data_IF_487296490668
#
_entry.id   IF_487296490668
#
_cell.length_a   1.000
_cell.length_b   1.000
_cell.length_c   1.000
_cell.angle_alpha   90.00
_cell.angle_beta   90.00
_cell.angle_gamma   90.00
#
_symmetry.space_group_name_H-M   'P 1'
#
loop_
_entity.id
_entity.type
_entity.pdbx_description
1 polymer ?
#
# COMPACT_ATOMS: atom_id res chain seq x y z
N UNK A 1 29.87 39.48 -16.14
CA UNK A 1 28.75 39.46 -15.32
C UNK A 1 27.30 38.47 -15.92
N UNK A 2 27.31 38.16 -16.94
CA UNK A 2 26.37 37.76 -18.19
C UNK A 2 26.44 35.73 -17.69
N UNK A 3 27.27 35.17 -17.20
CA UNK A 3 27.92 33.79 -17.04
C UNK A 3 26.47 33.23 -15.80
N UNK A 4 26.75 34.11 -14.73
CA UNK A 4 25.69 33.28 -13.81
C UNK A 4 24.63 33.50 -13.94
N UNK A 5 23.91 34.69 -14.30
CA UNK A 5 22.39 34.59 -14.57
C UNK A 5 21.49 33.26 -15.75
N UNK A 6 22.55 33.27 -16.44
CA UNK A 6 21.78 32.21 -17.48
C UNK A 6 22.06 30.60 -17.29
N UNK A 7 23.08 29.91 -16.29
CA UNK A 7 22.75 29.11 -15.96
C UNK A 7 21.32 28.95 -14.43
N UNK A 8 21.38 29.81 -13.30
CA UNK A 8 19.68 29.82 -12.74
C UNK A 8 18.62 29.55 -13.30
N UNK A 9 18.87 30.47 -14.68
CA UNK A 9 17.06 30.28 -15.45
C UNK A 9 17.41 28.90 -16.04
N UNK A 10 18.81 28.69 -16.51
CA UNK A 10 18.23 27.48 -17.34
C UNK A 10 18.22 26.24 -16.50
N UNK A 11 18.93 26.38 -15.27
CA UNK A 11 18.44 24.78 -13.82
C UNK A 11 16.94 25.31 -13.91
N UNK A 12 16.41 26.38 -13.60
CA UNK A 12 14.27 26.34 -13.10
C UNK A 12 14.13 25.97 -14.31
N UNK A 13 14.42 26.41 -15.30
CA UNK A 13 13.40 26.03 -16.88
C UNK A 13 13.57 23.91 -16.62
N UNK A 14 14.79 23.64 -16.55
CA UNK A 14 14.91 22.21 -16.26
C UNK A 14 14.15 21.63 -15.50
N UNK A 15 14.26 21.97 -13.98
CA UNK A 15 13.00 21.85 -12.95
C UNK A 15 11.50 21.67 -13.52
N UNK A 16 11.50 22.49 -13.95
CA UNK A 16 9.77 22.89 -14.45
C UNK A 16 9.64 21.39 -15.73
N UNK A 17 10.64 21.51 -16.86
CA UNK A 17 10.22 20.07 -17.78
C UNK A 17 10.28 19.15 -16.96
N UNK A 18 11.07 19.03 -16.11
CA UNK A 18 11.49 17.42 -15.02
C UNK A 18 9.92 17.61 -14.78
N UNK A 19 9.31 18.38 -13.98
CA UNK A 19 7.90 18.21 -13.03
C UNK A 19 7.21 17.94 -13.63
N UNK A 20 6.80 18.82 -15.10
CA UNK A 20 6.02 18.34 -16.37
C UNK A 20 5.61 16.99 -16.53
N UNK A 21 6.51 16.73 -17.08
CA UNK A 21 6.97 14.73 -17.27
C UNK A 21 6.64 13.90 -16.24
N UNK A 22 7.31 14.47 -14.81
CA UNK A 22 6.22 13.32 -13.84
C UNK A 22 5.01 14.12 -13.26
N UNK A 23 4.24 14.89 -13.84
CA UNK A 23 2.66 15.49 -13.83
C UNK A 23 2.46 14.24 -15.21
N UNK A 24 2.55 14.32 -15.77
CA UNK A 24 2.34 14.06 -17.14
C UNK A 24 2.45 11.92 -16.99
N UNK A 25 3.19 11.81 -16.36
CA UNK A 25 3.47 10.22 -16.06
C UNK A 25 2.19 9.58 -15.27
N UNK A 26 2.35 10.58 -14.21
CA UNK A 26 1.15 10.37 -12.75
C UNK A 26 -0.08 9.89 -13.33
N UNK A 27 -0.38 11.26 -14.72
CA UNK A 27 -1.63 11.28 -14.95
C UNK A 27 -2.07 9.61 -16.04
N UNK A 28 -1.31 9.27 -16.57
CA UNK A 28 -1.29 8.19 -17.52
C UNK A 28 -0.96 7.46 -16.76
N UNK A 29 -0.27 6.64 -15.65
CA UNK A 29 -0.59 5.88 -14.50
C UNK A 29 -1.80 5.58 -14.03
N UNK A 30 -2.78 6.86 -13.79
CA UNK A 30 -3.69 7.04 -13.00
C UNK A 30 -4.44 6.39 -13.48
N UNK A 31 -4.75 7.00 -14.74
CA UNK A 31 -5.58 6.98 -16.59
C UNK A 31 -5.79 4.98 -16.49
N UNK A 32 -4.59 4.35 -16.64
CA UNK A 32 -4.23 2.87 -16.89
C UNK A 32 -5.21 2.33 -15.76
N UNK A 33 -4.97 2.66 -14.30
CA UNK A 33 -5.57 2.27 -13.03
C UNK A 33 -6.63 2.27 -13.52
N UNK A 34 -7.00 4.05 -13.76
CA UNK A 34 -8.58 3.54 -13.73
C UNK A 34 -9.46 2.72 -14.70
N UNK A 35 -9.10 2.62 -16.20
CA UNK A 35 -9.51 1.89 -16.75
C UNK A 35 -9.20 0.45 -16.76
N UNK A 36 -8.06 -0.26 -15.92
CA UNK A 36 -8.43 -1.47 -15.30
C UNK A 36 -9.56 -1.46 -14.80
N UNK A 37 -9.95 -0.65 -13.92
CA UNK A 37 -10.74 -1.20 -12.78
C UNK A 37 -12.07 -0.73 -13.83
N UNK A 38 -12.58 0.03 -14.67
CA UNK A 38 -13.60 0.00 -15.83
C UNK A 38 -14.00 -1.13 -16.09
N UNK A 39 -13.08 -1.85 -16.88
CA UNK A 39 -12.87 -2.96 -17.43
C UNK A 39 -13.66 -3.70 -16.48
N UNK A 40 -12.64 -4.39 -15.47
CA UNK A 40 -13.09 -4.95 -14.58
C UNK A 40 -14.44 -4.87 -14.33
N UNK A 41 -15.04 -3.88 -13.75
CA UNK A 41 -16.58 -3.37 -13.52
C UNK A 41 -17.65 -3.70 -14.53
N UNK A 42 -16.86 -4.08 -15.89
CA UNK A 42 -17.53 -3.65 -16.60
C UNK A 42 -17.91 -5.79 -17.19
N UNK A 43 -16.52 -6.41 -16.84
CA UNK A 43 -16.76 -7.91 -17.00
C UNK A 43 -17.74 -8.47 -15.68
N UNK A 44 -17.63 -8.17 -14.54
CA UNK A 44 -17.73 -8.76 -13.51
C UNK A 44 -19.27 -8.28 -13.40
N UNK A 45 -20.05 -7.39 -13.21
CA UNK A 45 -21.48 -6.57 -12.95
C UNK A 45 -20.74 -5.94 -11.56
N UNK A 46 -20.68 -6.51 -11.05
CA UNK A 46 -20.03 -5.68 -8.99
C UNK A 46 -18.50 -6.29 -8.84
N UNK A 47 -18.25 -5.17 -8.11
CA UNK A 47 -16.89 -5.44 -7.43
C UNK A 47 -17.09 -5.58 -6.18
N UNK A 48 -17.09 -6.88 -5.96
CA UNK A 48 -17.65 -7.32 -4.35
C UNK A 48 -15.23 -7.66 -3.52
N UNK A 49 -15.55 -7.17 -2.68
CA UNK A 49 -14.25 -7.42 -1.56
C UNK A 49 -14.29 -8.49 -0.37
N UNK A 50 -15.78 -9.36 -0.55
CA UNK A 50 -15.76 -9.93 0.83
C UNK A 50 -14.86 -11.18 0.86
N UNK A 51 -13.97 -11.36 -0.09
CA UNK A 51 -12.82 -12.26 -0.09
C UNK A 51 -11.60 -12.03 0.39
N UNK A 52 -11.50 -10.52 0.32
CA UNK A 52 -10.12 -9.80 0.87
C UNK A 52 -10.15 -10.26 2.95
N UNK A 53 -11.23 -10.80 3.72
CA UNK A 53 -11.39 -11.18 4.80
C UNK A 53 -10.16 -11.68 5.11
N UNK A 54 -10.10 -12.96 4.23
CA UNK A 54 -8.83 -13.94 4.64
C UNK A 54 -7.61 -13.46 5.08
N UNK A 55 -7.37 -12.45 4.36
CA UNK A 55 -5.80 -11.69 3.57
C UNK A 55 -5.88 -11.06 4.97
N UNK A 56 -6.48 -10.35 5.87
CA UNK A 56 -6.95 -9.49 6.83
C UNK A 56 -6.57 -10.60 7.96
N UNK A 57 -7.19 -11.70 8.42
CA UNK A 57 -7.39 -12.35 9.07
C UNK A 57 -6.25 -13.63 9.52
N UNK A 58 -7.37 -14.40 9.18
CA UNK A 58 -6.83 -16.18 8.99
C UNK A 58 -5.41 -16.13 8.46
N UNK A 59 -4.97 -15.45 7.28
CA UNK A 59 -3.65 -15.15 6.73
C UNK A 59 -2.15 -14.95 7.80
N UNK A 60 -2.58 -13.94 8.61
CA UNK A 60 -1.82 -12.92 9.83
C UNK A 60 -2.06 -13.75 10.99
N UNK A 61 -3.22 -14.73 10.77
CA UNK A 61 -3.37 -15.36 12.21
C UNK A 61 -4.28 -14.82 13.49
N UNK A 62 -5.15 -13.58 12.64
CA UNK A 62 -6.15 -12.64 13.18
C UNK A 62 -7.49 -13.06 13.14
N UNK A 63 -8.90 -12.85 14.00
CA UNK A 63 -9.61 -13.10 13.73
C UNK A 63 -10.33 -11.89 13.00
N UNK A 64 -11.90 -12.08 12.71
CA UNK A 64 -12.84 -10.70 12.52
C UNK A 64 -13.23 -9.45 14.19
N UNK A 65 -12.87 -10.87 14.82
CA UNK A 65 -13.42 -9.98 16.29
C UNK A 65 -11.88 -9.09 16.93
N UNK A 66 -10.96 -9.59 16.30
CA UNK A 66 -9.39 -8.85 16.81
C UNK A 66 -9.78 -7.35 16.29
N UNK A 67 -10.38 -7.20 15.03
CA UNK A 67 -10.43 -5.93 15.03
C UNK A 67 -11.62 -4.88 15.32
N UNK A 68 -12.48 -5.41 16.52
CA UNK A 68 -13.87 -5.01 17.00
C UNK A 68 -13.37 -3.96 17.51
N UNK A 69 -14.09 -2.28 17.74
CA UNK A 69 -13.29 -1.01 18.10
C UNK A 69 -12.48 -0.33 17.77
N UNK A 70 -11.16 -1.31 16.32
CA UNK A 70 -10.39 -0.54 16.03
C UNK A 70 -10.33 0.19 15.15
N UNK A 71 -9.55 1.34 14.73
CA UNK A 71 -9.20 2.38 13.82
C UNK A 71 -7.94 1.44 12.51
N UNK A 72 -8.71 1.03 11.34
CA UNK A 72 -8.19 0.41 10.18
C UNK A 72 -8.09 1.34 9.11
N UNK A 73 -6.65 1.38 8.55
CA UNK A 73 -6.38 1.81 7.08
C UNK A 73 -6.07 0.99 6.39
N UNK A 74 -6.72 0.81 4.92
CA UNK A 74 -6.46 0.37 4.05
C UNK A 74 -5.62 0.92 2.90
N UNK A 75 -3.99 1.54 2.34
CA UNK A 75 -3.24 1.79 1.79
C UNK A 75 -3.80 0.86 0.22
N UNK A 76 -3.80 1.77 -0.92
CA UNK A 76 -4.26 1.50 -2.45
C UNK A 76 -5.56 0.43 -2.18
N UNK A 77 -6.38 0.78 -1.55
CA UNK A 77 -7.82 0.00 -1.44
C UNK A 77 -8.44 -0.62 -2.38
N UNK A 78 -7.84 0.46 -3.76
CA UNK A 78 -9.25 -0.09 -4.91
C UNK A 78 -10.22 0.58 -4.38
N UNK A 79 -11.62 -0.21 -6.16
CA UNK A 79 -12.76 0.58 -5.74
C UNK A 79 -13.56 -1.10 -5.04
N UNK A 80 -13.11 -1.88 -4.49
CA UNK A 80 -13.70 -3.64 -4.15
C UNK A 80 -14.12 -3.55 -2.93
N UNK A 81 -13.73 -2.44 -2.27
CA UNK A 81 -14.54 -2.95 -0.52
C UNK A 81 -13.43 -3.32 0.62
N UNK A 82 -12.34 -3.35 0.31
CA UNK A 82 -11.75 -4.01 0.66
C UNK A 82 -11.82 -4.35 2.84
N UNK A 83 -12.30 -3.93 3.30
CA UNK A 83 -12.14 -3.62 4.38
C UNK A 83 -14.34 -3.40 5.04
N UNK A 84 -14.57 -3.79 4.38
CA UNK A 84 -16.68 -3.85 4.15
C UNK A 84 -16.53 -4.96 5.39
N UNK A 85 -15.93 -6.46 5.56
CA UNK A 85 -15.74 -7.42 6.47
C UNK A 85 -15.69 -7.13 7.57
N UNK A 86 -14.62 -6.10 7.78
CA UNK A 86 -14.83 -5.55 9.44
C UNK A 86 -15.82 -4.26 9.89
N UNK A 87 -17.04 -5.17 10.16
CA UNK A 87 -18.23 -4.26 10.51
C UNK A 87 -18.51 -3.65 12.26
N UNK A 88 -17.89 -4.42 13.21
CA UNK A 88 -17.57 -4.43 14.02
C UNK A 88 -16.30 -3.09 14.20
N UNK A 89 -15.39 -2.55 13.40
CA UNK A 89 -14.11 -1.77 13.23
C UNK A 89 -14.80 -0.76 13.68
N UNK A 90 -14.26 0.03 14.54
CA UNK A 90 -14.38 1.45 14.52
C UNK A 90 -15.03 2.46 13.74
N UNK A 91 -13.13 2.44 12.39
CA UNK A 91 -13.59 3.04 11.46
C UNK A 91 -12.89 2.33 10.47
N UNK A 92 -13.40 2.64 9.51
CA UNK A 92 -12.62 1.25 8.25
C UNK A 92 -12.62 2.46 7.04
N UNK A 93 -11.08 2.93 7.21
CA UNK A 93 -10.56 4.03 5.50
C UNK A 93 -9.88 2.60 5.11
N UNK A 94 -10.00 3.50 3.73
CA UNK A 94 -9.46 3.48 2.57
C UNK A 94 -9.05 4.03 1.47
N UNK A 95 -7.29 4.85 2.01
CA UNK A 95 -7.01 5.43 0.93
C UNK A 95 -6.03 4.99 -0.33
N UNK A 96 -6.54 5.73 -0.95
CA UNK A 96 -6.53 5.55 -2.89
C UNK A 96 -6.04 7.05 -3.79
N UNK A 97 -5.73 7.58 -4.62
CA UNK A 97 -5.37 8.48 -4.87
C UNK A 97 -6.47 8.73 -6.18
N UNK A 98 -7.56 7.45 -6.04
CA UNK A 98 -8.12 7.46 -7.42
C UNK A 98 -9.62 7.14 -6.49
N UNK A 99 -9.76 7.48 -5.00
CA UNK A 99 -10.77 7.10 -4.19
C UNK A 99 -12.01 7.74 -4.78
N UNK A 100 -12.20 9.01 -5.09
CA UNK A 100 -13.41 9.64 -5.80
C UNK A 100 -13.77 9.17 -6.85
N UNK A 101 -12.88 8.18 -7.89
CA UNK A 101 -13.40 7.90 -9.30
C UNK A 101 -14.16 6.78 -8.88
N UNK A 102 -13.22 5.75 -8.33
CA UNK A 102 -13.70 4.54 -7.84
C UNK A 102 -15.06 4.27 -6.44
N UNK A 103 -15.15 5.95 -5.92
CA UNK A 103 -16.77 5.88 -5.98
C UNK A 103 -17.37 5.46 -6.41
N UNK A 104 -17.18 6.44 -8.03
CA UNK A 104 -18.81 6.12 -8.94
C UNK A 104 -18.73 4.62 -9.21
N UNK A 105 -17.86 3.71 -9.42
CA UNK A 105 -17.57 2.41 -9.68
C UNK A 105 -18.35 1.13 -8.54
N UNK A 106 -18.23 1.78 -7.06
CA UNK A 106 -19.14 1.04 -6.26
C UNK A 106 -20.15 0.63 -6.23
N UNK A 107 -20.48 -0.28 -5.20
CA UNK A 107 -21.97 -0.71 -5.27
C UNK A 107 -22.79 0.22 -4.53
N UNK A 108 -23.48 0.19 -3.91
CA UNK A 108 -24.59 0.56 -3.37
C UNK A 108 -24.34 -0.03 -2.03
N UNK A 109 -24.36 0.70 -0.72
CA UNK A 109 -24.60 0.36 0.79
C UNK A 109 -22.94 -0.49 1.13
N UNK A 110 -21.97 -0.10 0.41
CA UNK A 110 -21.15 -0.13 1.05
C UNK A 110 -20.41 0.90 1.98
N UNK A 111 -19.98 0.79 3.52
CA UNK A 111 -19.89 1.15 4.74
C UNK A 111 -17.79 2.18 4.77
N UNK A 112 -17.41 1.29 4.56
CA UNK A 112 -16.23 1.55 4.01
C UNK A 112 -15.85 3.11 3.81
N UNK A 113 -15.13 3.98 4.50
CA UNK A 113 -14.75 5.28 4.60
C UNK A 113 -13.66 5.34 3.45
N UNK A 114 -14.09 6.40 1.58
CA UNK A 114 -13.02 6.43 1.54
C UNK A 114 -11.79 7.68 0.94
N UNK A 115 -10.85 7.91 1.09
CA UNK A 115 -10.31 9.06 0.69
C UNK A 115 -9.29 9.35 -0.17
N UNK A 116 -9.58 10.70 -0.88
CA UNK A 116 -8.85 10.31 -2.63
C UNK A 116 -7.41 11.55 -1.55
N UNK A 117 -6.19 10.53 -1.37
CA UNK A 117 -4.81 10.84 -1.30
C UNK A 117 -4.12 10.14 -1.35
N UNK A 118 -2.72 10.65 -1.78
CA UNK A 118 -1.57 9.17 -1.92
C UNK A 118 -1.03 8.93 -0.47
N UNK A 119 -0.27 8.20 -0.30
CA UNK A 119 0.39 7.40 0.84
C UNK A 119 1.25 7.90 1.17
N UNK A 120 2.06 8.84 0.40
CA UNK A 120 3.11 9.38 0.59
C UNK A 120 2.79 10.81 2.09
N UNK A 121 1.35 11.05 2.10
CA UNK A 121 0.85 11.86 2.64
C UNK A 121 -0.55 11.40 3.64
N UNK A 122 -0.14 11.21 4.23
CA UNK A 122 -1.29 10.55 4.64
C UNK A 122 -2.70 11.10 5.68
N UNK A 123 -3.53 11.68 5.51
CA UNK A 123 -4.18 13.05 6.06
C UNK A 123 -4.25 12.34 7.91
N UNK A 124 -3.85 12.04 8.58
CA UNK A 124 -4.16 11.69 9.57
C UNK A 124 -3.04 12.13 10.35
N UNK A 125 -3.08 11.74 11.89
CA UNK A 125 -2.22 12.53 13.16
C UNK A 125 -1.28 11.03 13.14
N UNK A 126 -0.20 11.25 13.68
CA UNK A 126 0.52 10.35 14.49
C UNK A 126 0.01 9.61 15.31
N UNK A 127 0.43 7.90 15.21
CA UNK A 127 -0.47 6.93 16.05
C UNK A 127 -1.66 6.75 15.92
N UNK A 128 -2.64 7.46 14.58
CA UNK A 128 -4.16 7.28 14.27
C UNK A 128 -4.80 5.83 14.53
N UNK A 129 -3.79 4.64 13.72
CA UNK A 129 -4.42 3.60 13.23
C UNK A 129 -3.89 2.44 14.23
N UNK A 130 -4.70 1.54 14.23
CA UNK A 130 -4.65 0.55 15.02
C UNK A 130 -3.97 -0.85 14.27
N UNK A 131 -4.74 -0.19 12.91
CA UNK A 131 -3.63 -1.48 11.87
C UNK A 131 -3.96 -0.87 10.53
N UNK A 132 -2.65 -1.35 10.10
CA UNK A 132 -2.51 -0.51 8.71
C UNK A 132 -2.26 -1.32 7.63
N UNK A 133 -2.86 -1.77 6.39
CA UNK A 133 -2.81 -2.53 5.80
C UNK A 133 -1.97 -2.06 4.29
N UNK A 134 -1.10 -2.31 3.53
CA UNK A 134 -0.94 -2.50 2.49
C UNK A 134 -0.52 -3.68 1.20
N UNK A 135 -1.94 -3.71 0.32
CA UNK A 135 -1.55 -5.20 0.11
C UNK A 135 -1.84 -4.85 -1.74
N UNK A 136 -0.70 -5.26 -2.07
CA UNK A 136 -0.77 -5.41 -3.75
C UNK A 136 -0.48 -3.38 -3.94
N UNK A 137 0.09 -2.62 -3.38
CA UNK A 137 -0.21 -1.66 -3.36
C UNK A 137 1.44 -0.79 -3.49
N UNK A 138 2.20 -1.19 -2.53
CA UNK A 138 3.26 -0.57 -2.07
C UNK A 138 4.51 -0.62 -3.12
N UNK A 139 4.18 -1.42 -4.24
CA UNK A 139 4.98 -0.89 -5.42
C UNK A 139 4.15 0.01 -6.54
N UNK A 140 3.07 0.64 -6.18
CA UNK A 140 2.39 1.20 -7.14
C UNK A 140 2.32 2.78 -6.49
N UNK A 141 2.96 2.95 -5.32
CA UNK A 141 3.20 4.36 -5.03
C UNK A 141 4.15 5.27 -5.70
N UNK A 142 3.86 6.98 -5.55
CA UNK A 142 4.94 7.93 -5.94
C UNK A 142 6.32 8.27 -5.82
N UNK A 143 6.13 7.76 -4.26
CA UNK A 143 7.26 8.09 -3.31
C UNK A 143 7.43 6.78 -2.38
N UNK A 144 8.24 6.01 -2.32
CA UNK A 144 8.33 4.78 -1.55
C UNK A 144 9.04 5.48 -0.05
N UNK A 145 9.90 6.39 -0.38
CA UNK A 145 10.31 6.83 0.99
C UNK A 145 9.34 7.65 1.63
N UNK A 146 8.98 8.20 1.58
CA UNK A 146 7.92 9.34 1.70
C UNK A 146 6.57 7.98 2.00
N UNK A 147 6.40 7.52 1.50
CA UNK A 147 5.35 6.56 1.94
C UNK A 147 5.54 5.38 3.32
N UNK A 148 7.01 4.66 3.14
CA UNK A 148 6.82 3.93 4.00
C UNK A 148 7.31 5.00 5.80
N UNK A 149 7.73 6.02 5.47
CA UNK A 149 7.92 7.39 6.82
C UNK A 149 6.26 7.75 6.91
N UNK A 150 5.50 7.67 6.31
CA UNK A 150 4.18 8.04 6.44
C UNK A 150 3.16 6.78 7.41
N UNK A 151 3.01 5.41 6.57
CA UNK A 151 2.88 4.43 7.60
C UNK A 151 3.85 4.33 8.63
N UNK A 152 5.10 3.97 9.34
CA UNK A 152 5.64 4.09 10.28
C UNK A 152 4.94 5.44 10.88
N UNK A 153 4.47 6.39 10.80
CA UNK A 153 4.42 7.83 11.51
C UNK A 153 2.78 7.37 11.82
N UNK A 154 1.85 6.90 10.77
CA UNK A 154 0.41 6.76 11.23
C UNK A 154 -0.11 5.20 12.00
N UNK A 155 0.72 4.05 12.51
CA UNK A 155 0.28 3.30 13.40
C UNK A 155 0.70 3.60 14.43
N UNK A 156 -0.28 3.45 15.36
CA UNK A 156 -0.39 3.70 16.63
C UNK A 156 0.99 2.85 17.65
N UNK A 157 1.14 2.95 18.69
CA UNK A 157 2.32 2.78 19.80
C UNK A 157 1.54 1.01 19.86
N UNK A 158 1.82 -0.12 19.82
CA UNK A 158 1.19 -1.58 19.72
C UNK A 158 0.26 -2.26 18.82
N UNK A 159 0.46 -1.26 17.82
CA UNK A 159 -0.63 -1.34 16.76
C UNK A 159 0.46 -2.07 15.82
N UNK A 160 -0.41 -2.74 14.50
CA UNK A 160 0.22 -3.29 13.19
C UNK A 160 0.32 -2.61 12.06
N UNK A 161 0.94 -2.67 11.30
CA UNK A 161 1.41 -3.32 9.39
C UNK A 161 1.52 -4.34 9.26
N UNK A 162 0.49 -4.84 7.86
CA UNK A 162 0.29 -5.58 7.52
C UNK A 162 0.35 -5.66 5.41
N UNK A 163 1.43 -6.55 5.65
CA UNK A 163 1.94 -6.09 3.78
C UNK A 163 2.15 -7.18 3.17
N UNK A 164 1.38 -7.29 1.99
CA UNK A 164 1.44 -8.42 0.60
C UNK A 164 1.70 -7.29 -0.28
N UNK A 165 2.97 -7.66 -1.08
CA UNK A 165 3.48 -7.25 -1.84
C UNK A 165 4.10 -8.12 -3.03
N UNK A 166 3.79 -7.90 -4.21
CA UNK A 166 5.11 -8.97 -5.04
C UNK A 166 6.23 -8.51 -4.97
N UNK A 167 7.66 -9.00 -5.03
CA UNK A 167 9.01 -8.78 -5.02
C UNK A 167 9.81 -9.44 -5.90
N UNK A 168 11.06 -8.74 -6.57
CA UNK A 168 11.53 -9.41 -7.62
C UNK A 168 11.15 -8.89 -8.88
N UNK A 169 10.14 -8.13 -9.05
CA UNK A 169 8.86 -7.96 -10.56
C UNK A 169 10.04 -6.59 -10.76
N UNK A 170 10.16 -6.32 -12.47
CA UNK A 170 10.17 -4.98 -13.07
C UNK A 170 9.19 -4.04 -13.38
N UNK A 171 9.76 -2.96 -13.17
CA UNK A 171 8.51 -1.69 -13.01
C UNK A 171 8.26 -1.50 -14.44
N UNK A 172 6.86 -1.54 -14.12
CA UNK A 172 5.67 -0.72 -15.52
C UNK A 172 5.58 0.34 -15.29
N UNK A 173 4.66 0.95 -15.89
CA UNK A 173 3.98 2.46 -16.01
C UNK A 173 2.84 2.21 -14.29
N UNK A 174 2.21 1.22 -14.05
CA UNK A 174 1.10 1.04 -12.97
C UNK A 174 1.93 0.42 -11.54
N UNK A 175 3.13 -0.09 -11.83
CA UNK A 175 3.92 -0.79 -10.71
C UNK A 175 5.43 -0.10 -10.88
N UNK A 176 5.75 0.95 -10.60
CA UNK A 176 7.37 1.82 -11.21
C UNK A 176 8.08 1.40 -9.93
N UNK A 177 7.85 0.93 -8.60
CA UNK A 177 8.87 0.67 -8.27
C UNK A 177 9.34 -0.45 -7.74
N UNK A 178 10.31 -1.36 -8.14
CA UNK A 178 11.15 -2.59 -7.83
C UNK A 178 11.95 -2.65 -6.84
N UNK A 179 11.32 -3.25 -6.01
CA UNK A 179 12.38 -4.24 -5.00
C UNK A 179 11.95 -5.33 -4.79
N UNK A 180 13.33 -5.71 -3.94
CA UNK A 180 13.32 -7.52 -3.35
C UNK A 180 13.08 -7.36 -1.53
N UNK A 181 13.11 -8.68 -1.49
CA UNK A 181 13.16 -9.24 0.19
C UNK A 181 13.53 -8.32 1.18
N UNK A 182 14.37 -7.18 0.64
CA UNK A 182 15.10 -6.54 1.79
C UNK A 182 13.70 -5.48 1.66
N UNK A 183 12.94 -5.16 0.99
CA UNK A 183 11.49 -4.10 1.66
C UNK A 183 11.13 -4.47 3.18
N UNK A 184 11.94 -5.74 4.07
CA UNK A 184 11.37 -5.53 4.91
C UNK A 184 12.01 -5.10 5.77
N UNK A 185 13.47 -4.80 5.51
CA UNK A 185 14.30 -4.05 6.52
C UNK A 185 14.14 -2.72 6.31
N UNK A 186 13.19 -1.68 5.45
CA UNK A 186 12.88 -0.60 5.29
C UNK A 186 11.88 -0.19 6.49
N UNK A 187 11.50 -0.93 7.10
CA UNK A 187 10.54 -0.70 8.18
C UNK A 187 11.04 -1.25 9.81
N UNK A 188 12.18 -1.41 9.89
CA UNK A 188 12.98 -2.13 10.82
C UNK A 188 13.23 -1.02 12.29
N UNK A 189 13.60 0.10 11.51
CA UNK A 189 13.97 0.97 12.34
C UNK A 189 12.94 1.32 13.43
N UNK A 190 11.50 1.20 12.98
CA UNK A 190 10.36 0.95 14.01
C UNK A 190 9.10 0.43 13.83
N UNK A 191 9.56 -0.47 13.27
CA UNK A 191 8.44 -1.15 13.33
C UNK A 191 9.16 -3.01 13.74
N UNK A 192 8.51 -3.58 14.35
CA UNK A 192 9.31 -4.61 15.00
C UNK A 192 8.88 -6.05 13.72
N UNK A 193 9.76 -6.75 12.98
CA UNK A 193 9.09 -7.80 12.22
C UNK A 193 7.96 -9.02 13.09
N UNK A 194 7.11 -9.57 13.10
CA UNK A 194 6.45 -10.39 14.01
C UNK A 194 6.38 -11.69 13.16
N UNK A 195 6.16 -11.59 12.05
CA UNK A 195 5.86 -12.51 11.16
C UNK A 195 6.47 -12.01 9.83
N UNK A 196 7.13 -13.13 9.06
CA UNK A 196 7.81 -13.17 7.65
C UNK A 196 7.32 -13.94 6.53
N UNK A 197 6.81 -14.58 5.74
CA UNK A 197 6.59 -15.45 4.59
C UNK A 197 7.34 -14.82 3.29
N UNK A 198 8.06 -15.67 2.37
CA UNK A 198 8.40 -15.60 1.11
C UNK A 198 7.78 -16.31 0.41
N UNK A 199 6.69 -16.24 -0.22
CA UNK A 199 6.29 -17.24 -1.48
C UNK A 199 6.93 -17.36 -2.47
N UNK A 200 6.18 -18.51 -3.31
CA UNK A 200 6.75 -18.85 -4.76
C UNK A 200 5.42 -17.86 -5.69
N UNK A 201 5.71 -17.23 -6.66
CA UNK A 201 4.57 -16.66 -7.47
C UNK A 201 4.35 -17.56 -8.55
N UNK A 202 3.17 -18.35 -8.24
CA UNK A 202 3.35 -19.51 -9.72
C UNK A 202 2.12 -18.90 -10.91
N UNK A 203 1.21 -18.20 -10.19
CA UNK A 203 0.42 -17.45 -11.06
C UNK A 203 0.28 -15.76 -10.92
N UNK A 204 -0.24 -15.32 -12.11
CA UNK A 204 0.22 -13.57 -12.20
C UNK A 204 -1.01 -13.24 -11.17
N UNK A 205 -2.01 -13.64 -10.54
CA UNK A 205 -2.90 -13.68 -9.46
C UNK A 205 -2.01 -13.50 -7.88
N UNK A 206 -1.58 -12.72 -7.57
CA UNK A 206 -0.53 -12.34 -5.60
C UNK A 206 -1.22 -12.90 -5.07
N UNK A 207 -2.81 -12.66 -5.01
CA UNK A 207 -3.40 -13.13 -3.95
C UNK A 207 -3.69 -15.09 -4.07
N UNK A 208 -4.00 -15.18 -4.77
CA UNK A 208 -3.88 -16.41 -5.79
C UNK A 208 -2.53 -17.67 -5.40
N UNK A 209 -1.40 -16.69 -5.51
CA UNK A 209 -0.31 -17.28 -4.80
C UNK A 209 0.27 -17.63 -3.55
N UNK A 210 -0.99 -16.24 -2.93
CA UNK A 210 -0.40 -16.14 -1.23
C UNK A 210 -1.83 -17.58 -0.77
N UNK A 211 -2.66 -18.12 -1.48
CA UNK A 211 -3.26 -18.99 -0.99
C UNK A 211 -2.72 -20.16 -1.41
N UNK A 212 -1.89 -20.36 -2.33
CA UNK A 212 -1.21 -21.87 -2.45
C UNK A 212 0.08 -22.21 -1.61
N UNK A 213 0.24 -20.92 -1.02
CA UNK A 213 0.83 -20.73 0.34
C UNK A 213 2.08 -21.98 0.46
N UNK A 214 3.34 -21.90 -0.99
CA UNK A 214 4.31 -22.42 -1.45
C UNK A 214 5.13 -21.71 -0.94
N UNK A 215 6.71 -22.22 -0.06
CA UNK A 215 7.36 -21.13 0.21
C UNK A 215 8.43 -20.70 -0.93
N UNK A 216 9.04 -19.79 -0.75
CA UNK A 216 9.76 -19.43 -1.99
C UNK A 216 11.13 -20.50 -1.49
N UNK A 217 11.75 -21.24 -3.07
CA UNK A 217 13.06 -21.95 -2.88
C UNK A 217 14.45 -20.83 -2.64
N UNK A 218 14.52 -20.44 -1.62
CA UNK A 218 15.72 -19.45 -1.81
C UNK A 218 17.20 -20.24 -2.56
N UNK A 219 16.75 -21.24 -2.40
CA UNK A 219 18.10 -22.18 -3.04
C UNK A 219 18.24 -21.93 -4.77
N UNK A 220 16.88 -22.35 -5.06
CA UNK A 220 17.12 -21.57 -6.62
C UNK A 220 17.03 -20.40 -6.86
N UNK A 221 18.22 -20.33 -7.55
CA UNK A 221 19.20 -19.02 -8.40
C UNK A 221 18.37 -18.13 -9.32
N UNK A 222 17.40 -19.18 -9.89
CA UNK A 222 16.79 -18.52 -10.99
C UNK A 222 16.14 -17.20 -10.72
N UNK A 223 16.04 -15.97 -11.70
CA UNK A 223 15.30 -14.79 -11.22
C UNK A 223 13.63 -14.83 -11.55
N UNK A 224 13.14 -14.99 -10.41
CA UNK A 224 11.82 -14.95 -10.92
C UNK A 224 10.55 -14.64 -9.63
N UNK A 225 9.88 -13.92 -9.63
CA UNK A 225 9.23 -13.10 -9.14
C UNK A 225 8.66 -13.80 -7.17
N UNK A 226 8.37 -13.17 -6.47
CA UNK A 226 7.60 -13.81 -5.54
C UNK A 226 6.94 -13.18 -4.90
N UNK A 227 5.85 -13.31 -3.68
CA UNK A 227 5.55 -12.59 -3.07
C UNK A 227 6.03 -12.61 -1.43
N UNK A 228 6.16 -11.45 -0.91
CA UNK A 228 6.43 -11.20 0.78
C UNK A 228 4.68 -10.75 1.44
N UNK A 229 5.20 -11.87 2.05
CA UNK A 229 3.82 -11.60 3.19
C UNK A 229 4.72 -11.14 4.68
N UNK A 230 4.14 -9.90 5.31
CA UNK A 230 5.00 -9.32 6.37
C UNK A 230 3.72 -8.88 7.24
N UNK A 231 4.16 -9.40 8.62
CA UNK A 231 3.05 -8.72 9.87
C UNK A 231 4.30 -7.75 10.87
N UNK A 232 3.96 -6.80 10.81
CA UNK A 232 4.72 -5.84 11.97
C UNK A 232 4.15 -5.40 12.60
N UNK A 233 4.91 -4.85 13.78
CA UNK A 233 4.19 -4.54 15.06
C UNK A 233 5.18 -3.28 15.45
N UNK A 234 4.78 -1.96 15.64
CA UNK A 234 5.37 -0.86 16.37
C UNK A 234 5.01 -0.97 17.90
N UNK A 235 6.61 -1.20 18.43
CA UNK A 235 6.69 -1.21 20.00
C UNK A 235 6.08 -0.26 20.94
N UNK A 236 5.41 -1.00 21.87
CA UNK A 236 4.47 -0.07 22.85
C UNK A 236 5.77 1.44 23.34
N UNK A 237 6.89 1.26 23.52
CA UNK A 237 7.91 2.02 24.32
C UNK A 237 8.68 3.71 23.14
N UNK A 238 8.03 3.28 21.63
CA UNK A 238 8.03 3.99 20.89
C UNK A 238 7.50 5.30 21.05
N UNK A 239 6.42 5.51 22.09
CA UNK A 239 5.40 6.77 22.88
C UNK A 239 6.28 7.21 23.33
N UNK A 240 7.64 6.86 24.57
CA UNK A 240 7.91 7.17 25.53
C UNK A 240 9.20 7.85 24.87
N UNK A 241 9.91 7.96 23.60
CA UNK A 241 10.66 8.54 23.40
C UNK A 241 10.72 9.58 22.56
N UNK A 242 9.85 10.13 22.46
CA UNK A 242 9.29 11.40 21.48
C UNK A 242 8.93 12.42 22.73
N UNK A 243 8.72 12.16 24.00
CA UNK A 243 8.55 13.22 25.49
C UNK A 243 9.07 13.65 25.36
N UNK A 244 10.79 13.38 25.28
CA UNK A 244 11.90 13.77 26.29
C UNK A 244 12.88 14.31 24.85
N UNK A 245 12.37 14.74 23.68
CA UNK A 245 13.12 15.34 22.82
C UNK A 245 12.69 16.76 22.52
#
# INVERSE_FOLDING_TARGET
>A
MNQFHNRSVDDAIAKAIAYRRQLDSLNEKRAEELDYWIKRKNEEGTLHGSWYEYFYTEHFGLDVEDYAGLRVLDIGCGPRGSLEWAENAAERIGLDPLADDYQKLRSEGYQMEMIAAGSESIPFADGYFDIVASFNSLDHVDDLDETISEIKRVVCPGGYFLLLTDVNHKATLCEPIEFGWEIAQAFTDVLEIVEEQRLEKPVANMYQSIRSNIPYDMENKTQRYGVTSLKFRKPLEYAAARIYT
#
